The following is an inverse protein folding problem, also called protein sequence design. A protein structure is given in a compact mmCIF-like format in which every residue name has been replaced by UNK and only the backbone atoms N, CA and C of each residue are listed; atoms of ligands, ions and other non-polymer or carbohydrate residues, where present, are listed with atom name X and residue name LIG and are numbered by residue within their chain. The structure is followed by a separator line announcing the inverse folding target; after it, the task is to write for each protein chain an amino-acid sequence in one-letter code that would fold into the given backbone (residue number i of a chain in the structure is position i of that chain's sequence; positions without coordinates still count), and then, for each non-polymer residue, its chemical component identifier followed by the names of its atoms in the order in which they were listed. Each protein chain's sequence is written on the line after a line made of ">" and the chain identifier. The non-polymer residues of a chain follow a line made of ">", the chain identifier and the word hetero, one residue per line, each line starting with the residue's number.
data_IF_762366264619
#
_entry.id   IF_762366264619
#
_cell.length_a   1.000
_cell.length_b   1.000
_cell.length_c   1.000
_cell.angle_alpha   90.00
_cell.angle_beta   90.00
_cell.angle_gamma   90.00
#
_symmetry.space_group_name_H-M   'P 1'
#
loop_
_entity.id
_entity.type
_entity.pdbx_description
1 polymer ?
#
# COMPACT_ATOMS: atom_id res chain seq x y z
N UNK A 1 -23.19 -0.31 -2.43
CA UNK A 1 -22.41 -1.05 -3.35
C UNK A 1 -21.15 -0.95 -1.80
N UNK A 2 -20.70 -1.93 -0.73
CA UNK A 2 -20.32 -2.17 0.31
C UNK A 2 -18.55 -1.96 -0.09
N UNK A 3 -18.21 -1.05 0.32
CA UNK A 3 -16.94 -0.66 -0.42
C UNK A 3 -16.08 -1.63 0.88
N UNK A 4 -15.29 -2.77 0.43
CA UNK A 4 -15.07 -4.09 0.93
C UNK A 4 -14.09 -3.35 1.20
N UNK A 5 -13.19 -3.53 2.93
CA UNK A 5 -12.14 -2.97 3.53
C UNK A 5 -11.06 -3.67 2.83
N UNK A 6 -9.85 -3.23 2.78
CA UNK A 6 -8.78 -3.78 1.97
C UNK A 6 -7.78 -3.73 2.98
N UNK A 7 -7.01 -4.89 3.17
CA UNK A 7 -5.21 -4.57 4.02
C UNK A 7 -4.40 -4.46 3.24
N UNK A 8 -3.61 -3.26 3.69
CA UNK A 8 -2.41 -3.06 3.20
C UNK A 8 -0.98 -3.41 3.99
N UNK A 9 -0.58 -3.82 3.85
CA UNK A 9 0.57 -4.73 4.22
C UNK A 9 2.10 -3.84 3.91
N UNK A 10 2.30 -2.92 4.95
CA UNK A 10 3.42 -2.04 5.03
C UNK A 10 4.64 -3.04 5.42
N UNK A 11 5.38 -2.83 4.26
CA UNK A 11 7.37 -3.75 4.44
C UNK A 11 8.24 -2.79 5.11
N UNK A 12 8.66 -3.26 6.68
CA UNK A 12 9.15 -2.63 7.39
C UNK A 12 10.76 -3.38 7.77
N UNK A 13 11.58 -2.89 7.99
CA UNK A 13 13.19 -3.45 7.88
C UNK A 13 13.19 -4.22 9.58
N UNK A 14 11.83 -3.70 10.34
CA UNK A 14 11.52 -3.86 11.82
C UNK A 14 10.59 -5.40 11.68
N UNK A 15 9.70 -5.36 10.60
CA UNK A 15 8.78 -6.40 10.66
C UNK A 15 7.49 -6.00 9.85
N UNK A 16 6.61 -6.40 9.10
CA UNK A 16 5.71 -6.04 8.27
C UNK A 16 4.57 -5.79 9.13
N UNK A 17 4.00 -4.66 8.31
CA UNK A 17 2.51 -4.08 9.37
C UNK A 17 1.38 -3.95 8.43
N UNK A 18 0.31 -4.72 9.06
CA UNK A 18 -1.07 -4.87 8.13
C UNK A 18 -1.93 -3.44 8.90
N UNK A 19 -2.61 -2.97 8.05
CA UNK A 19 -2.92 -1.71 8.18
C UNK A 19 -4.39 -2.01 7.30
N UNK A 20 -5.45 -2.24 7.99
CA UNK A 20 -6.43 -2.40 7.40
C UNK A 20 -7.50 -1.06 6.92
N UNK A 21 -7.43 -0.86 5.59
CA UNK A 21 -8.74 -0.04 5.55
C UNK A 21 -10.19 0.11 5.02
N UNK A 22 -11.13 0.94 5.43
CA UNK A 22 -12.23 0.48 5.50
C UNK A 22 -13.24 0.92 4.72
N UNK A 23 -12.27 2.18 3.72
CA UNK A 23 -13.01 2.64 2.74
C UNK A 23 -11.57 3.31 1.72
N UNK A 24 -11.26 2.10 1.17
CA UNK A 24 -10.25 2.85 0.14
C UNK A 24 -10.17 3.84 -0.86
N UNK A 25 -11.61 3.82 -1.17
CA UNK A 25 -11.91 5.36 -2.19
C UNK A 25 -11.51 6.54 -1.58
N UNK A 26 -11.72 6.88 -0.50
CA UNK A 26 -11.66 7.95 0.75
C UNK A 26 -9.93 7.76 0.87
N UNK A 27 -9.37 6.95 0.88
CA UNK A 27 -8.13 6.92 1.29
C UNK A 27 -7.34 8.29 -0.20
N UNK A 28 -6.39 9.21 0.68
CA UNK A 28 -5.27 9.46 -0.17
C UNK A 28 -4.35 9.49 -0.09
N UNK A 29 -3.20 10.18 -0.92
CA UNK A 29 -2.05 9.83 -0.37
C UNK A 29 -1.04 10.22 0.40
N UNK A 30 -1.50 11.28 1.30
CA UNK A 30 -1.15 11.55 2.46
C UNK A 30 -1.31 11.16 3.62
N UNK A 31 -2.42 10.89 3.77
CA UNK A 31 -3.28 9.60 4.93
C UNK A 31 -2.16 8.44 4.66
N UNK A 32 -2.54 7.35 3.90
CA UNK A 32 -1.34 6.45 3.66
C UNK A 32 0.07 6.40 3.86
N UNK A 33 0.62 8.03 3.59
CA UNK A 33 2.19 8.12 3.92
C UNK A 33 2.22 8.52 5.24
N UNK A 34 0.96 9.12 5.70
CA UNK A 34 1.09 9.40 7.13
C UNK A 34 0.91 8.27 7.88
N UNK A 35 0.18 7.44 7.21
CA UNK A 35 0.58 5.79 8.18
C UNK A 35 1.34 4.90 8.24
N UNK A 36 2.34 5.45 7.33
CA UNK A 36 3.71 4.88 7.03
C UNK A 36 5.02 5.12 7.91
N UNK A 37 4.57 6.51 7.86
CA UNK A 37 5.31 7.58 8.90
C UNK A 37 5.51 7.43 10.81
N UNK A 38 3.60 7.06 10.48
CA UNK A 38 4.05 6.10 11.95
C UNK A 38 4.53 4.87 12.20
N UNK A 39 4.61 4.05 11.38
CA UNK A 39 5.21 2.82 11.48
C UNK A 39 7.02 2.85 11.14
N UNK A 40 7.45 3.91 10.71
CA UNK A 40 8.99 3.77 10.01
C UNK A 40 9.54 5.56 10.42
N UNK A 41 9.20 5.72 11.89
CA UNK A 41 9.41 7.54 12.30
C UNK A 41 10.73 7.80 12.03
N UNK A 42 11.71 6.86 11.55
CA UNK A 42 13.14 7.31 11.39
C UNK A 42 13.68 7.40 10.26
N UNK A 43 13.04 6.75 9.36
CA UNK A 43 12.85 7.32 7.81
C UNK A 43 11.68 8.02 6.96
N UNK A 44 12.91 9.31 6.34
CA UNK A 44 11.86 9.95 5.64
C UNK A 44 11.14 9.28 4.83
N UNK A 45 9.71 8.86 4.64
CA UNK A 45 8.93 8.38 3.70
C UNK A 45 8.77 9.53 3.07
N UNK A 46 8.83 9.52 1.60
CA UNK A 46 8.33 10.73 0.50
C UNK A 46 7.34 10.10 -0.52
N UNK A 47 7.68 8.77 -0.64
CA UNK A 47 6.75 7.56 -1.61
C UNK A 47 6.69 6.71 -1.29
N UNK A 48 5.99 5.42 -1.51
CA UNK A 48 6.13 4.00 -1.45
C UNK A 48 5.89 3.62 -2.89
N UNK A 49 6.55 1.97 -2.94
CA UNK A 49 6.39 1.14 -4.42
C UNK A 49 5.60 0.16 -3.48
N UNK A 50 4.70 -0.49 -4.84
CA UNK A 50 4.25 -1.92 -5.02
C UNK A 50 4.52 -2.83 -5.75
N UNK A 51 4.06 -3.75 -5.60
CA UNK A 51 4.37 -4.91 -7.14
C UNK A 51 2.75 -5.09 -7.81
N UNK A 52 2.84 -4.94 -8.82
CA UNK A 52 1.98 -5.06 -9.90
C UNK A 52 1.87 -6.59 -10.47
N UNK A 53 0.95 -6.86 -11.40
CA UNK A 53 1.05 -8.38 -12.07
C UNK A 53 1.91 -9.65 -12.20
N UNK A 54 2.94 -8.56 -12.76
CA UNK A 54 4.49 -8.77 -13.15
C UNK A 54 5.06 -9.17 -12.42
N UNK A 55 4.82 -8.33 -11.41
CA UNK A 55 6.15 -8.33 -10.20
C UNK A 55 7.25 -7.09 -10.50
N UNK A 56 6.76 -5.75 -11.10
CA UNK A 56 7.31 -4.72 -11.32
C UNK A 56 6.96 -3.35 -10.24
N UNK A 57 7.91 -3.16 -9.87
CA UNK A 57 7.87 -1.95 -8.38
C UNK A 57 7.50 -0.68 -9.36
N UNK A 58 6.22 -0.46 -8.90
CA UNK A 58 5.37 0.77 -9.59
C UNK A 58 5.53 1.75 -8.20
N UNK A 59 5.87 2.80 -8.34
CA UNK A 59 6.39 3.89 -7.47
C UNK A 59 5.00 5.15 -7.71
N UNK A 60 4.21 5.63 -6.47
CA UNK A 60 3.35 5.92 -6.41
C UNK A 60 3.94 7.05 -5.25
N UNK A 61 3.42 8.26 -5.90
CA UNK A 61 3.80 9.76 -5.70
C UNK A 61 2.51 10.66 -5.45
N UNK A 62 1.32 10.49 -5.89
CA UNK A 62 0.48 11.63 -6.06
C UNK A 62 -1.20 10.52 -5.85
N UNK A 63 -2.26 11.25 -5.68
CA UNK A 63 -3.16 10.00 -5.46
C UNK A 63 -3.67 10.07 -6.80
N UNK A 64 -3.50 10.36 -7.86
CA UNK A 64 -3.78 9.49 -9.14
C UNK A 64 -3.17 8.07 -9.19
N UNK A 65 -1.74 7.81 -9.14
CA UNK A 65 -1.24 6.72 -8.46
C UNK A 65 -1.73 5.57 -7.66
N UNK A 66 -2.50 6.44 -6.25
CA UNK A 66 -2.57 5.41 -5.23
C UNK A 66 -3.94 5.04 -6.07
N UNK A 67 -4.75 6.01 -6.87
CA UNK A 67 -6.30 5.29 -7.07
C UNK A 67 -5.75 4.36 -8.02
N UNK A 68 -5.18 4.51 -9.11
CA UNK A 68 -4.67 3.57 -10.22
C UNK A 68 -4.59 2.10 -9.18
N UNK A 69 -3.12 2.27 -8.06
CA UNK A 69 -3.05 1.13 -7.08
C UNK A 69 -4.55 0.35 -6.96
N UNK A 70 -5.11 0.63 -5.98
CA UNK A 70 -6.41 0.99 -5.37
C UNK A 70 -7.40 -0.02 -6.56
N UNK A 71 -7.51 0.96 -7.60
CA UNK A 71 -8.51 0.19 -8.32
C UNK A 71 -8.23 -1.43 -9.15
N UNK A 72 -6.44 -1.26 -9.42
CA UNK A 72 -5.79 -2.16 -9.52
C UNK A 72 -6.15 -3.76 -8.80
N UNK A 73 -5.73 -3.26 -7.11
CA UNK A 73 -5.39 -4.06 -6.02
C UNK A 73 -7.48 -4.59 -5.72
N UNK A 74 -8.11 -4.11 -6.12
CA UNK A 74 -9.81 -4.20 -5.95
C UNK A 74 -10.12 -5.09 -6.98
N UNK A 75 -9.92 -5.01 -8.06
CA UNK A 75 -9.94 -5.88 -9.15
C UNK A 75 -9.38 -7.10 -9.35
N UNK A 76 -8.22 -7.24 -8.93
CA UNK A 76 -7.32 -8.57 -8.45
C UNK A 76 -8.51 -9.52 -7.62
N UNK A 77 -8.60 -8.39 -6.59
CA UNK A 77 -9.17 -9.18 -5.23
C UNK A 77 -10.56 -9.91 -5.20
N UNK A 78 -11.26 -8.75 -6.25
CA UNK A 78 -12.78 -9.68 -6.58
C UNK A 78 -12.33 -10.89 -7.58
N UNK A 79 -11.33 -10.61 -8.61
CA UNK A 79 -10.81 -12.05 -9.52
C UNK A 79 -10.72 -13.01 -8.59
N UNK A 80 -9.85 -13.45 -7.41
CA UNK A 80 -9.44 -14.43 -6.61
C UNK A 80 -10.57 -14.48 -5.67
N UNK A 81 -11.22 -13.50 -5.56
CA UNK A 81 -12.94 -14.29 -4.58
C UNK A 81 -13.78 -14.75 -5.70
N UNK A 82 -13.56 -14.38 -6.76
CA UNK A 82 -14.72 -15.48 -7.83
C UNK A 82 -14.16 -16.37 -7.85
N UNK A 83 -12.27 -16.90 -7.80
CA UNK A 83 -11.68 -18.29 -7.53
C UNK A 83 -11.93 -18.71 -6.69
N UNK A 84 -12.42 -18.51 -5.63
CA UNK A 84 -12.60 -18.72 -4.49
C UNK A 84 -11.50 -18.59 -3.48
N UNK A 85 -10.15 -18.06 -3.99
CA UNK A 85 -9.05 -17.60 -3.61
C UNK A 85 -9.78 -16.56 -2.10
N UNK A 86 -8.41 -16.05 -1.21
CA UNK A 86 -8.25 -15.49 0.10
C UNK A 86 -7.55 -14.43 -0.85
N UNK A 87 -7.93 -13.17 -0.76
CA UNK A 87 -7.24 -12.14 -1.21
C UNK A 87 -5.60 -11.97 -0.45
N UNK A 88 -5.04 -11.86 -1.49
CA UNK A 88 -3.31 -11.66 0.07
C UNK A 88 -3.41 -10.12 0.05
N UNK A 89 -2.49 -9.59 0.90
CA UNK A 89 -3.12 -7.78 1.36
C UNK A 89 -1.79 -7.28 0.40
N UNK A 90 -2.10 -5.96 0.32
CA UNK A 90 -1.39 -5.23 -0.67
C UNK A 90 -0.39 -5.08 -0.19
N UNK A 91 0.72 -5.54 -0.84
CA UNK A 91 2.18 -5.23 -0.54
C UNK A 91 2.46 -3.85 -0.96
N UNK A 92 3.24 -2.96 0.03
CA UNK A 92 3.73 -1.37 -0.23
C UNK A 92 5.25 -1.67 0.52
N UNK A 93 6.14 -0.98 -0.51
CA UNK A 93 7.45 -0.62 0.25
C UNK A 93 7.46 0.62 0.03
N UNK A 94 7.40 0.98 1.56
CA UNK A 94 8.23 2.50 1.68
C UNK A 94 9.32 2.88 1.10
N UNK A 95 9.79 4.00 0.31
CA UNK A 95 10.79 4.38 -0.11
C UNK A 95 11.54 5.88 0.95
N UNK A 96 12.00 5.31 1.87
CA UNK A 96 12.82 6.78 2.84
C UNK A 96 14.06 6.53 2.62
N UNK A 97 15.02 7.73 2.11
CA UNK A 97 16.09 7.46 2.58
C UNK A 97 16.85 7.52 4.32
N UNK A 98 17.25 6.44 4.86
CA UNK A 98 17.74 6.84 6.04
C UNK A 98 18.91 7.84 6.07
N UNK A 99 18.67 9.16 6.77
CA UNK A 99 19.54 9.73 7.19
C UNK A 99 20.60 8.85 7.96
N UNK A 100 22.01 8.22 7.26
CA UNK A 100 22.90 8.05 7.76
C UNK A 100 23.90 9.23 8.21
N UNK A 101 23.44 9.64 9.25
CA UNK A 101 23.99 10.03 10.19
C UNK A 101 25.59 9.81 10.53
N UNK A 102 26.64 9.91 9.72
CA UNK A 102 27.94 9.74 10.00
C UNK A 102 28.56 10.73 11.03
#
# INVERSE_FOLDING_TARGET
>A
MDSEGIVIRIKSPAGDMDSSVDCPFLLNFNDLLAAIRDVMPEATVTAFEYEDEVGDRITVRSDEELKAMLSYYCHTMAEQRHSGLLPDPLQIFPRGTVQTTY
#
